data_IF_020356681880
#
_entry.id   IF_020356681880
#
_cell.length_a   1.000
_cell.length_b   1.000
_cell.length_c   1.000
_cell.angle_alpha   90.00
_cell.angle_beta   90.00
_cell.angle_gamma   90.00
#
_symmetry.space_group_name_H-M   'P 1'
#
loop_
_entity.id
_entity.type
_entity.pdbx_description
1 polymer ?
#
# COMPACT_ATOMS: atom_id res chain seq x y z
N UNK A 1 -2.30 23.61 -6.85
CA UNK A 1 -3.43 23.68 -6.16
C UNK A 1 -3.81 23.46 -4.30
N UNK A 2 -4.75 24.42 -4.23
CA UNK A 2 -4.57 24.17 -2.99
C UNK A 2 -5.18 23.06 -2.09
N UNK A 3 -4.52 22.72 -0.56
CA UNK A 3 -4.94 20.89 -0.24
C UNK A 3 -6.18 21.05 0.17
N UNK A 4 -7.54 20.47 -0.17
CA UNK A 4 -8.77 20.42 0.12
C UNK A 4 -9.14 20.14 1.60
N UNK A 5 -8.33 19.23 2.17
CA UNK A 5 -8.41 19.12 3.64
C UNK A 5 -8.41 19.77 4.46
N UNK A 6 -7.14 20.71 4.57
CA UNK A 6 -6.38 21.81 5.33
C UNK A 6 -6.72 23.37 5.20
N UNK A 7 -6.31 23.76 3.36
CA UNK A 7 -6.80 24.98 3.38
C UNK A 7 -5.72 25.96 3.45
N UNK A 8 -4.51 25.15 3.82
CA UNK A 8 -3.21 25.69 4.66
C UNK A 8 -2.07 26.06 3.46
N UNK A 9 -1.97 24.83 2.41
CA UNK A 9 -0.82 24.89 1.50
C UNK A 9 -1.45 24.56 0.34
N UNK A 10 -0.39 24.69 -1.20
CA UNK A 10 -0.36 23.95 -2.23
C UNK A 10 0.27 22.46 -1.76
N UNK A 11 -0.57 21.38 -2.71
CA UNK A 11 -0.07 20.38 -2.26
C UNK A 11 1.13 20.08 -3.74
N UNK A 12 1.93 19.42 -3.08
CA UNK A 12 3.46 18.77 -4.47
C UNK A 12 3.12 17.96 -5.10
N UNK A 13 3.77 17.35 -5.98
CA UNK A 13 4.50 16.57 -6.60
C UNK A 13 4.70 15.73 -5.48
N UNK A 14 4.24 14.34 -5.46
CA UNK A 14 4.57 13.26 -4.63
C UNK A 14 4.52 11.83 -5.84
N UNK A 15 5.25 10.65 -5.47
CA UNK A 15 4.76 9.32 -5.89
C UNK A 15 4.59 8.51 -4.57
N UNK A 16 3.37 7.96 -4.59
CA UNK A 16 3.40 7.00 -4.09
C UNK A 16 3.32 5.23 -4.42
N UNK A 17 3.71 4.22 -3.40
CA UNK A 17 3.41 2.92 -3.99
C UNK A 17 2.52 2.81 -2.93
N UNK A 18 1.19 1.81 -3.14
CA UNK A 18 0.14 1.30 -2.33
C UNK A 18 0.04 -0.05 -2.47
N UNK A 19 -0.45 -1.09 -1.98
CA UNK A 19 -0.89 -2.36 -1.99
C UNK A 19 -2.34 -2.60 -1.73
N UNK A 20 -2.94 -2.62 -2.36
CA UNK A 20 -4.67 -3.19 -1.71
C UNK A 20 -5.19 -4.53 -2.00
N UNK A 21 -5.85 -4.90 -1.10
CA UNK A 21 -6.59 -6.57 -1.61
C UNK A 21 -7.77 -6.15 -1.44
N UNK A 22 -8.69 -6.64 -3.20
CA UNK A 22 -9.54 -7.09 -3.46
C UNK A 22 -10.32 -8.69 -4.05
N UNK A 23 -11.14 -8.85 -3.52
CA UNK A 23 -11.73 -10.56 -3.46
C UNK A 23 -10.62 -11.56 -3.99
N UNK A 24 -9.99 -11.73 -3.35
CA UNK A 24 -8.76 -12.75 -2.65
C UNK A 24 -7.66 -12.25 -4.10
N UNK A 25 -8.11 -10.69 -4.71
CA UNK A 25 -6.60 -10.23 -5.62
C UNK A 25 -5.98 -9.32 -4.95
N UNK A 26 -4.46 -9.42 -4.82
CA UNK A 26 -3.66 -8.73 -4.43
C UNK A 26 -3.05 -7.20 -5.59
N UNK A 27 -3.43 -6.26 -5.30
CA UNK A 27 -3.32 -5.55 -6.41
C UNK A 27 -1.99 -4.46 -6.01
N UNK A 28 -0.83 -4.28 -6.48
CA UNK A 28 0.60 -3.46 -5.92
C UNK A 28 0.60 -2.78 -6.97
N UNK A 29 0.31 -1.11 -6.94
CA UNK A 29 0.85 0.01 -7.46
C UNK A 29 1.91 0.63 -6.73
N UNK A 30 2.86 0.64 -7.88
CA UNK A 30 3.63 1.23 -7.99
C UNK A 30 4.00 2.62 -8.20
N UNK A 31 4.80 3.39 -7.93
CA UNK A 31 4.59 4.77 -8.37
C UNK A 31 3.62 5.64 -9.28
N UNK A 32 2.49 5.84 -8.07
CA UNK A 32 1.20 6.45 -8.30
C UNK A 32 1.59 7.87 -8.18
N UNK A 33 1.14 8.84 -9.20
CA UNK A 33 1.06 9.79 -9.01
C UNK A 33 0.47 10.66 -8.07
N UNK A 34 0.80 11.03 -6.77
CA UNK A 34 -0.45 11.13 -5.85
C UNK A 34 0.35 12.86 -4.84
N UNK A 35 -0.12 14.01 -5.50
CA UNK A 35 -0.03 15.08 -4.65
C UNK A 35 -0.24 15.07 -3.31
N UNK A 36 1.06 15.27 -2.65
CA UNK A 36 0.80 14.93 -0.90
C UNK A 36 0.97 16.96 -0.41
N UNK A 37 0.54 17.20 0.54
CA UNK A 37 0.10 18.27 1.64
C UNK A 37 0.95 18.43 2.51
N UNK A 38 2.36 18.99 2.40
CA UNK A 38 3.27 19.31 3.39
C UNK A 38 3.00 19.83 4.39
N UNK A 39 1.87 19.98 4.94
CA UNK A 39 0.98 20.35 6.11
C UNK A 39 0.35 19.30 6.83
N UNK A 40 -0.19 18.55 6.23
CA UNK A 40 -1.44 17.66 7.01
C UNK A 40 -1.03 16.18 6.26
N UNK A 41 -0.36 16.23 5.90
CA UNK A 41 0.20 14.92 5.14
C UNK A 41 -0.54 13.74 4.03
N UNK A 42 -2.00 14.74 3.43
CA UNK A 42 -2.81 14.48 2.72
C UNK A 42 -2.65 14.59 1.29
N UNK A 43 -3.28 13.34 0.95
CA UNK A 43 -2.56 12.68 -0.53
C UNK A 43 -4.07 13.23 -1.31
N UNK A 44 -3.70 13.66 -2.66
CA UNK A 44 -4.66 13.96 -3.64
C UNK A 44 -4.65 12.90 -4.72
N UNK A 45 -5.50 12.20 -4.99
CA UNK A 45 -5.43 11.09 -5.99
C UNK A 45 -6.33 12.50 -7.39
N UNK A 46 -5.57 12.09 -8.02
CA UNK A 46 -5.96 12.95 -9.55
C UNK A 46 -6.81 12.20 -10.42
N UNK A 47 -7.49 12.73 -11.22
CA UNK A 47 -8.11 11.82 -12.00
C UNK A 47 -7.09 10.82 -13.16
N UNK A 48 -5.82 11.82 -13.67
CA UNK A 48 -4.98 10.69 -14.61
C UNK A 48 -4.54 9.59 -13.35
N UNK A 49 -4.15 9.58 -11.83
CA UNK A 49 -3.69 8.69 -11.33
C UNK A 49 -4.75 7.86 -11.24
N UNK A 50 -5.95 7.96 -11.17
CA UNK A 50 -7.04 7.37 -11.12
C UNK A 50 -6.95 6.27 -11.98
N UNK A 51 -7.26 6.78 -13.32
CA UNK A 51 -6.66 6.07 -14.59
C UNK A 51 -6.17 5.04 -14.96
N UNK A 52 -4.68 5.62 -14.38
CA UNK A 52 -3.32 4.47 -14.22
C UNK A 52 -3.81 3.46 -13.33
N UNK A 53 -4.68 3.51 -12.24
CA UNK A 53 -4.89 2.35 -11.21
C UNK A 53 -5.89 1.81 -12.01
N UNK A 54 -6.91 2.43 -12.63
CA UNK A 54 -8.10 1.13 -12.96
C UNK A 54 -7.28 0.65 -14.48
N UNK A 55 -6.42 1.19 -14.94
CA UNK A 55 -5.75 0.34 -16.32
C UNK A 55 -5.27 -0.94 -15.77
N UNK A 56 -4.43 -0.59 -14.57
CA UNK A 56 -3.54 -1.33 -14.06
C UNK A 56 -4.39 -2.85 -13.13
N UNK A 57 -5.72 -2.45 -12.72
CA UNK A 57 -6.49 -3.16 -12.22
C UNK A 57 -7.02 -4.05 -13.73
N UNK A 58 -7.48 -3.59 -14.12
CA UNK A 58 -7.90 -4.31 -15.77
C UNK A 58 -6.95 -5.08 -16.05
N UNK A 59 -5.60 -4.43 -16.62
CA UNK A 59 -4.53 -5.66 -16.71
C UNK A 59 -4.59 -6.86 -15.82
N UNK A 60 -4.58 -6.32 -15.00
CA UNK A 60 -4.96 -7.89 -13.63
C UNK A 60 -5.64 -8.85 -13.69
N UNK A 61 -7.11 -8.09 -14.17
CA UNK A 61 -8.03 -8.82 -14.13
C UNK A 61 -8.11 -9.50 -15.80
N UNK A 62 -7.78 -9.14 -16.71
CA UNK A 62 -7.68 -9.84 -17.80
C UNK A 62 -6.54 -11.01 -17.60
N UNK A 63 -5.42 -10.79 -16.74
CA UNK A 63 -4.81 -11.54 -16.92
C UNK A 63 -4.67 -13.13 -15.58
N UNK A 64 -6.03 -13.02 -15.15
CA UNK A 64 -6.54 -13.98 -13.95
C UNK A 64 -6.21 -15.37 -14.29
N UNK A 65 -5.26 -16.29 -14.42
CA UNK A 65 -5.09 -17.40 -13.74
C UNK A 65 -4.06 -17.04 -12.42
N UNK A 66 -5.15 -17.05 -11.44
CA UNK A 66 -4.57 -16.64 -9.95
C UNK A 66 -2.92 -17.23 -9.59
N UNK A 67 -2.28 -15.86 -9.58
CA UNK A 67 -1.12 -16.04 -9.56
C UNK A 67 -0.96 -15.09 -8.23
N UNK A 68 -1.48 -15.16 -6.83
CA UNK A 68 -1.13 -14.51 -5.43
C UNK A 68 0.12 -14.98 -4.81
N UNK A 69 1.27 -15.22 -5.65
CA UNK A 69 2.62 -15.04 -5.59
C UNK A 69 3.62 -14.27 -6.04
N UNK A 70 3.24 -13.13 -7.07
CA UNK A 70 3.95 -12.21 -7.40
C UNK A 70 4.28 -11.13 -6.76
N UNK A 71 3.22 -11.01 -6.16
CA UNK A 71 2.83 -9.36 -5.71
C UNK A 71 3.78 -9.68 -4.29
N UNK A 72 5.15 -9.12 -4.16
CA UNK A 72 5.60 -9.50 -3.44
C UNK A 72 6.03 -8.38 -3.14
N UNK A 73 5.63 -8.47 -1.29
CA UNK A 73 5.58 -7.08 -0.49
C UNK A 73 7.31 -6.16 -0.52
N UNK A 74 7.10 -4.84 -1.23
CA UNK A 74 8.36 -4.52 -0.93
C UNK A 74 8.57 -4.10 1.24
N UNK A 75 9.66 -5.30 1.61
CA UNK A 75 10.12 -5.03 2.71
C UNK A 75 10.59 -3.76 3.66
N UNK A 76 10.28 -2.50 2.82
CA UNK A 76 10.87 -1.09 2.82
C UNK A 76 9.71 0.06 2.80
N UNK A 77 8.83 -0.33 3.21
CA UNK A 77 7.79 1.04 3.90
C UNK A 77 8.16 0.97 5.47
N UNK A 78 9.02 1.27 6.07
CA UNK A 78 8.83 1.39 7.54
C UNK A 78 8.60 2.53 8.02
N UNK A 79 7.21 2.91 8.37
CA UNK A 79 6.75 3.60 9.15
C UNK A 79 7.85 3.27 10.30
N UNK A 80 8.20 4.56 10.90
CA UNK A 80 9.29 5.03 11.72
C UNK A 80 8.92 4.69 13.42
N UNK A 81 8.06 3.44 13.70
CA UNK A 81 8.47 2.57 14.77
C UNK A 81 9.34 1.63 15.16
N UNK A 82 10.03 0.98 15.94
CA UNK A 82 10.74 0.06 16.35
C UNK A 82 10.00 -1.20 16.19
N UNK A 83 10.07 -2.50 15.41
CA UNK A 83 9.69 -3.56 16.47
C UNK A 83 10.56 -4.43 15.82
N UNK A 84 11.30 -4.83 17.31
CA UNK A 84 12.65 -5.66 17.11
C UNK A 84 12.38 -6.99 16.58
N UNK A 85 13.11 -7.93 16.00
CA UNK A 85 12.64 -9.08 15.27
C UNK A 85 13.04 -10.23 16.25
N UNK A 86 13.06 -9.59 17.41
CA UNK A 86 13.19 -11.27 18.37
C UNK A 86 11.49 -11.38 19.31
N UNK A 87 11.06 -10.30 18.86
CA UNK A 87 9.50 -10.83 19.84
C UNK A 87 8.47 -11.22 18.14
N UNK A 88 9.03 -11.61 16.96
CA UNK A 88 7.77 -12.05 15.99
C UNK A 88 8.21 -13.21 16.38
N UNK A 89 9.58 -13.73 16.66
CA UNK A 89 9.95 -15.47 16.67
C UNK A 89 8.89 -15.91 17.88
N UNK A 90 9.23 -15.44 19.19
CA UNK A 90 8.76 -16.01 20.46
C UNK A 90 6.79 -16.02 20.64
N UNK A 91 6.42 -14.94 19.61
CA UNK A 91 4.78 -15.61 19.45
C UNK A 91 4.52 -17.05 18.23
N UNK A 92 5.34 -17.02 17.37
CA UNK A 92 5.03 -18.15 16.44
C UNK A 92 5.07 -19.42 17.18
N UNK A 93 6.12 -19.44 17.94
CA UNK A 93 6.06 -20.82 19.08
C UNK A 93 5.38 -20.97 20.05
N UNK A 94 5.02 -20.38 20.24
CA UNK A 94 3.87 -20.49 21.71
C UNK A 94 2.62 -20.62 21.07
N UNK A 95 2.07 -20.83 19.84
CA UNK A 95 1.04 -20.84 19.24
C UNK A 95 1.11 -22.29 18.60
N UNK A 96 1.98 -23.21 18.59
CA UNK A 96 2.11 -24.01 17.83
C UNK A 96 1.95 -25.35 19.05
N UNK A 97 2.22 -24.43 19.99
CA UNK A 97 2.22 -25.37 21.43
C UNK A 97 0.91 -25.71 21.96
N UNK A 98 -0.23 -25.08 22.05
CA UNK A 98 -1.23 -24.93 22.17
C UNK A 98 -2.36 -25.75 21.35
N UNK A 99 -2.25 -26.42 20.11
CA UNK A 99 -2.94 -27.04 19.19
C UNK A 99 -2.59 -28.81 19.47
N UNK A 100 -1.09 -29.35 20.69
CA UNK A 100 -1.34 -30.16 20.59
C UNK A 100 -1.54 -30.76 22.28
N UNK A 101 -2.81 -30.53 22.60
CA UNK A 101 -3.35 -30.95 24.05
C UNK A 101 -4.72 -31.40 23.96
#
# INVERSE_FOLDING_TARGET
>A
MICPKCGKAEVLEDTISYQMECRNNLFCFEEVPAPKCPECGHFVITEEALSVMLAKIEQLTQKATISYHKCRWPKNHVPEEQDDPQATVELMETINKSARK
#
